data_IF_220587385958
#
_entry.id   IF_220587385958
#
_cell.length_a   1.000
_cell.length_b   1.000
_cell.length_c   1.000
_cell.angle_alpha   90.00
_cell.angle_beta   90.00
_cell.angle_gamma   90.00
#
_symmetry.space_group_name_H-M   'P 1'
#
loop_
_entity.id
_entity.type
_entity.pdbx_description
1 polymer ?
#
# COMPACT_ATOMS: atom_id res chain seq x y z
N UNK A 1 2.31 1.11 15.27
CA UNK A 1 1.95 0.91 13.96
C UNK A 1 1.09 0.90 13.53
N UNK A 2 0.82 1.99 12.49
CA UNK A 2 -1.02 1.88 12.36
C UNK A 2 -1.73 0.67 11.74
N UNK A 3 -2.92 0.65 12.07
CA UNK A 3 -3.51 -0.74 11.19
C UNK A 3 -3.75 -1.02 10.04
N UNK A 4 -2.89 -1.44 9.22
CA UNK A 4 -3.40 -1.38 8.05
C UNK A 4 -5.10 -1.95 7.31
N UNK A 5 -5.06 -1.17 6.31
CA UNK A 5 -6.55 -1.37 5.55
C UNK A 5 -6.66 -2.57 5.44
N UNK A 6 -7.82 -2.97 5.65
CA UNK A 6 -7.91 -4.52 5.31
C UNK A 6 -7.79 -5.57 3.85
N UNK A 7 -7.28 -4.37 3.14
CA UNK A 7 -7.00 -4.71 1.75
C UNK A 7 -5.57 -5.03 1.77
N UNK A 8 -4.65 -3.95 1.96
CA UNK A 8 -3.31 -3.05 2.46
C UNK A 8 -2.29 -4.64 3.62
N UNK A 9 -3.58 -4.92 4.70
CA UNK A 9 -3.30 -5.95 5.39
C UNK A 9 -3.02 -7.23 4.85
N UNK A 10 -3.23 -8.04 3.68
CA UNK A 10 -3.39 -9.39 3.23
C UNK A 10 -1.32 -8.81 2.57
N UNK A 11 -1.72 -7.66 1.71
CA UNK A 11 0.23 -7.40 1.19
C UNK A 11 0.80 -7.67 2.56
N UNK A 12 0.82 -6.77 3.67
CA UNK A 12 1.66 -6.92 4.46
C UNK A 12 1.61 -8.53 5.23
N UNK A 13 0.94 -9.26 5.27
CA UNK A 13 1.07 -10.39 6.23
C UNK A 13 1.60 -11.31 5.04
N UNK A 14 1.54 -11.47 3.43
CA UNK A 14 3.04 -12.02 2.39
C UNK A 14 3.88 -11.63 2.27
N UNK A 15 4.15 -10.47 2.23
CA UNK A 15 5.43 -9.56 2.18
C UNK A 15 6.36 -8.94 3.29
N UNK A 16 5.61 -9.16 4.43
CA UNK A 16 6.22 -7.76 5.61
C UNK A 16 5.47 -6.71 5.14
N UNK A 17 5.71 -5.97 6.32
CA UNK A 17 5.31 -4.79 6.27
C UNK A 17 6.51 -3.57 5.54
N UNK A 18 7.69 -3.49 5.39
CA UNK A 18 8.54 -2.77 4.65
C UNK A 18 8.05 -2.97 2.96
N UNK A 19 8.08 -4.24 2.71
CA UNK A 19 7.94 -4.34 0.85
C UNK A 19 6.77 -4.25 0.77
N UNK A 20 5.39 -4.57 1.90
CA UNK A 20 4.21 -3.86 1.39
C UNK A 20 4.69 -2.09 1.19
N UNK A 21 4.70 -1.21 1.86
CA UNK A 21 4.80 0.17 1.61
C UNK A 21 5.66 0.41 0.20
N UNK A 22 7.06 -0.21 -0.06
CA UNK A 22 7.46 -0.41 -1.29
C UNK A 22 6.46 -0.89 -2.42
N UNK A 23 5.96 -1.63 -2.56
CA UNK A 23 5.03 -2.19 -3.32
C UNK A 23 4.38 -1.33 -3.25
N UNK A 24 3.20 -0.65 -2.65
CA UNK A 24 2.07 0.56 -2.84
C UNK A 24 2.64 1.59 -2.87
N UNK A 25 3.52 1.88 -2.11
CA UNK A 25 4.30 3.67 -3.17
C UNK A 25 4.52 3.18 -4.22
N UNK A 26 4.94 1.96 -4.98
CA UNK A 26 5.47 2.07 -6.74
C UNK A 26 4.11 1.52 -7.43
N UNK A 27 3.36 0.22 -7.23
CA UNK A 27 2.26 0.48 -8.08
C UNK A 27 0.84 1.14 -7.36
N UNK A 28 0.93 1.61 -6.60
CA UNK A 28 -0.37 2.39 -5.98
C UNK A 28 -0.84 3.16 -6.65
N UNK A 29 -2.44 2.48 -7.08
CA UNK A 29 -3.11 3.33 -8.13
C UNK A 29 -2.80 2.33 -9.98
N UNK A 30 -1.97 1.47 -10.32
CA UNK A 30 -1.97 0.94 -11.09
C UNK A 30 -2.49 -0.81 -11.05
N UNK A 31 -3.45 -0.71 -11.97
CA UNK A 31 -3.85 -2.18 -12.06
C UNK A 31 -2.88 -3.07 -12.36
N UNK A 32 -2.28 -3.98 -11.74
CA UNK A 32 -1.41 -4.80 -11.65
C UNK A 32 -2.42 -6.33 -11.81
N UNK A 33 -1.53 -6.55 -13.09
CA UNK A 33 -1.90 -7.94 -13.43
C UNK A 33 -0.81 -9.21 -13.15
N UNK A 34 -1.43 -10.25 -11.59
CA UNK A 34 -0.55 -10.81 -11.46
C UNK A 34 -0.91 -12.48 -11.80
N UNK A 35 -0.06 -12.97 -12.93
CA UNK A 35 0.26 -14.24 -13.24
C UNK A 35 0.06 -14.98 -12.15
N UNK A 36 -0.34 -16.51 -12.30
CA UNK A 36 0.14 -17.31 -11.48
C UNK A 36 1.50 -17.95 -11.69
N UNK A 37 1.44 -18.08 -12.65
CA UNK A 37 3.11 -18.32 -13.03
C UNK A 37 3.89 -16.93 -13.30
N UNK A 38 4.27 -16.50 -12.62
CA UNK A 38 5.71 -15.15 -12.99
C UNK A 38 6.63 -15.74 -13.65
N UNK A 39 6.79 -15.29 -15.10
CA UNK A 39 7.67 -15.43 -16.02
C UNK A 39 8.76 -14.21 -15.86
N UNK A 40 9.37 -13.53 -14.93
CA UNK A 40 10.25 -12.48 -14.68
C UNK A 40 9.87 -11.08 -15.47
N UNK A 41 9.07 -11.40 -16.50
CA UNK A 41 8.64 -9.96 -17.26
C UNK A 41 7.79 -8.69 -16.61
N UNK A 42 7.07 -8.85 -15.02
CA UNK A 42 6.32 -8.34 -14.14
C UNK A 42 7.22 -7.14 -13.62
N UNK A 43 7.10 -5.89 -13.31
CA UNK A 43 7.90 -5.22 -12.51
C UNK A 43 7.80 -5.48 -11.11
N UNK A 44 6.64 -5.97 -10.74
CA UNK A 44 6.44 -6.54 -9.18
C UNK A 44 7.48 -7.61 -9.31
N UNK A 45 7.76 -8.47 -10.29
CA UNK A 45 8.59 -9.64 -9.71
C UNK A 45 9.96 -9.29 -9.39
N UNK A 46 10.38 -7.99 -10.15
CA UNK A 46 11.90 -7.25 -9.80
C UNK A 46 11.83 -6.77 -8.82
N UNK A 47 10.78 -6.33 -7.84
CA UNK A 47 10.65 -5.59 -6.86
C UNK A 47 10.69 -6.80 -5.59
N UNK A 48 9.77 -7.51 -5.97
CA UNK A 48 9.37 -8.49 -4.63
C UNK A 48 10.31 -10.27 -4.54
N UNK A 49 10.90 -10.46 -5.95
CA UNK A 49 11.34 -11.77 -6.39
C UNK A 49 10.32 -12.66 -6.57
N UNK A 50 10.77 -13.39 -7.36
CA UNK A 50 9.66 -15.10 -7.80
C UNK A 50 9.02 -15.44 -6.36
N UNK A 51 9.72 -15.55 -5.29
CA UNK A 51 8.92 -16.31 -4.58
C UNK A 51 7.64 -15.94 -3.44
N UNK A 52 8.31 -14.38 -3.28
CA UNK A 52 6.88 -13.73 -2.70
C UNK A 52 6.09 -13.47 -3.79
N UNK A 53 6.47 -13.02 -5.08
CA UNK A 53 5.17 -13.01 -6.18
C UNK A 53 4.21 -13.90 -6.32
N UNK A 54 4.67 -15.34 -5.94
CA UNK A 54 4.09 -16.47 -6.18
C UNK A 54 3.32 -16.77 -4.99
N UNK A 55 3.57 -16.37 -3.83
CA UNK A 55 3.27 -16.36 -2.24
C UNK A 55 2.00 -15.79 -2.48
N UNK A 56 1.82 -14.31 -3.23
CA UNK A 56 0.87 -13.18 -3.51
C UNK A 56 0.33 -13.62 -4.43
N UNK A 57 0.38 -14.41 -5.42
CA UNK A 57 -0.45 -14.95 -6.75
C UNK A 57 -1.19 -16.28 -6.37
N UNK A 58 -0.65 -16.95 -5.19
CA UNK A 58 -1.58 -17.98 -4.87
C UNK A 58 -2.59 -17.52 -3.16
N UNK A 59 -2.56 -16.36 -3.49
CA UNK A 59 -3.35 -15.41 -2.59
C UNK A 59 -4.84 -15.61 -3.30
N UNK A 60 -5.83 -16.25 -3.47
CA UNK A 60 -6.81 -16.17 -3.77
C UNK A 60 -7.98 -14.77 -3.48
N UNK A 61 -8.35 -14.09 -5.09
CA UNK A 61 -8.74 -12.35 -4.77
C UNK A 61 -8.02 -11.48 -4.99
N UNK A 62 -6.69 -11.34 -5.26
CA UNK A 62 -5.42 -10.50 -5.62
C UNK A 62 -5.29 -10.54 -7.45
N UNK A 63 -5.40 -11.67 -8.07
CA UNK A 63 -5.48 -12.32 -9.36
C UNK A 63 -5.12 -11.14 -10.56
N UNK A 64 -6.28 -10.15 -10.25
CA UNK A 64 -6.63 -8.91 -11.22
C UNK A 64 -7.07 -8.06 -10.36
N UNK A 65 -6.76 -7.15 -9.51
CA UNK A 65 -7.28 -6.27 -8.86
C UNK A 65 -6.10 -4.81 -9.06
N UNK A 66 -6.97 -3.69 -9.06
CA UNK A 66 -5.87 -2.43 -9.15
C UNK A 66 -5.63 -1.99 -7.96
N UNK A 67 -4.32 -2.02 -7.90
CA UNK A 67 -3.67 -2.09 -6.32
C UNK A 67 -4.02 -1.12 -5.20
N UNK A 68 -4.67 -0.89 -4.39
CA UNK A 68 -5.11 0.12 -3.56
C UNK A 68 -3.40 1.27 -2.95
N UNK A 69 -3.78 2.15 -4.04
CA UNK A 69 -3.19 3.45 -3.58
C UNK A 69 -2.76 3.65 -1.81
N UNK A 70 -3.43 3.18 -0.82
CA UNK A 70 -3.50 3.64 0.55
C UNK A 70 -2.65 4.30 1.16
N UNK A 71 -2.86 5.43 0.23
CA UNK A 71 -1.82 6.95 1.13
C UNK A 71 -2.07 7.29 2.04
N UNK A 72 -3.10 7.71 2.75
CA UNK A 72 -3.19 7.29 3.92
C UNK A 72 -2.60 6.86 5.23
N UNK A 73 -2.52 5.49 5.28
CA UNK A 73 -1.82 4.04 5.65
C UNK A 73 -0.45 4.85 5.51
N UNK A 74 0.15 4.74 4.43
CA UNK A 74 1.46 5.06 4.12
C UNK A 74 1.73 6.53 5.04
N UNK A 75 0.86 7.59 4.77
CA UNK A 75 1.14 9.01 5.69
C UNK A 75 1.16 8.68 6.95
N UNK A 76 0.24 7.79 7.53
CA UNK A 76 0.48 7.16 9.20
C UNK A 76 1.90 6.70 9.47
N UNK A 77 2.00 5.72 8.24
CA UNK A 77 3.51 4.43 8.31
C UNK A 77 4.29 5.84 9.09
N UNK A 78 4.70 6.56 7.95
CA UNK A 78 5.79 7.13 8.05
C UNK A 78 5.41 8.72 8.85
N UNK A 79 4.47 8.75 9.35
CA UNK A 79 4.57 9.70 10.47
C UNK A 79 4.48 8.89 11.57
N UNK A 80 4.37 7.71 11.81
CA UNK A 80 5.16 7.16 12.88
C UNK A 80 6.41 6.24 13.24
N UNK A 81 7.05 6.38 11.96
CA UNK A 81 8.55 6.17 11.81
C UNK A 81 9.23 7.24 11.91
N UNK A 82 8.22 8.53 12.16
CA UNK A 82 9.48 9.83 12.72
C UNK A 82 9.43 10.81 11.73
N UNK A 83 8.99 10.69 10.37
CA UNK A 83 9.25 11.66 9.24
C UNK A 83 7.96 12.72 9.60
N UNK A 84 8.37 13.98 8.96
CA UNK A 84 7.69 15.31 9.26
C UNK A 84 7.13 15.15 7.71
N UNK A 85 5.58 15.91 8.03
CA UNK A 85 4.91 16.57 7.28
C UNK A 85 5.19 16.52 6.07
N UNK A 86 6.72 17.68 5.63
CA UNK A 86 7.01 17.80 4.60
C UNK A 86 7.37 16.70 3.89
N UNK A 87 8.44 16.16 4.76
CA UNK A 87 8.97 14.54 3.82
C UNK A 87 8.16 13.91 3.38
N UNK A 88 6.56 13.63 4.55
CA UNK A 88 5.74 12.53 3.66
C UNK A 88 5.10 13.56 2.09
N UNK A 89 5.02 14.72 2.58
CA UNK A 89 4.16 15.38 1.04
C UNK A 89 5.29 14.92 -0.05
N UNK A 90 6.40 15.12 0.10
CA UNK A 90 7.47 15.33 -0.87
C UNK A 90 7.29 12.96 -1.54
N UNK A 91 7.16 12.36 -0.55
CA UNK A 91 7.09 10.98 -0.92
C UNK A 91 5.71 10.81 -1.37
N UNK A 92 4.92 10.91 -1.13
CA UNK A 92 3.37 10.60 -1.56
C UNK A 92 3.34 11.63 -2.80
N UNK A 93 3.91 12.55 -2.74
CA UNK A 93 3.47 13.87 -3.88
C UNK A 93 2.20 14.45 -3.94
N UNK A 94 1.97 14.86 -2.74
CA UNK A 94 0.75 15.34 -2.41
C UNK A 94 0.96 16.73 -1.62
N UNK A 95 -0.05 17.59 -1.16
CA UNK A 95 0.74 18.86 -0.59
C UNK A 95 0.62 18.28 0.85
N UNK A 96 1.22 19.42 1.76
CA UNK A 96 1.18 19.06 3.37
C UNK A 96 0.17 19.35 4.01
N UNK A 97 -0.87 20.07 3.03
CA UNK A 97 -2.69 20.39 3.84
C UNK A 97 -3.37 18.69 3.43
N UNK A 98 -2.94 17.99 2.63
CA UNK A 98 -3.21 17.03 2.09
C UNK A 98 -2.85 16.19 2.92
N UNK A 99 -1.53 16.00 3.27
CA UNK A 99 -1.09 15.11 4.34
C UNK A 99 -1.88 15.36 5.86
N UNK A 100 -1.72 16.56 6.23
CA UNK A 100 -2.85 16.89 7.89
C UNK A 100 -3.91 15.90 7.58
N UNK A 101 -4.74 16.19 6.42
CA UNK A 101 -6.13 15.47 6.52
C UNK A 101 -5.54 14.12 6.42
N UNK A 102 -5.02 13.61 5.74
CA UNK A 102 -4.92 11.95 6.30
C UNK A 102 -4.44 11.57 7.53
N UNK A 103 -3.82 12.78 8.08
CA UNK A 103 -3.07 12.27 9.70
C UNK A 103 -4.87 12.33 10.64
N UNK A 104 -5.26 13.50 10.21
CA UNK A 104 -6.46 13.94 10.88
C UNK A 104 -7.24 12.62 11.07
N UNK A 105 -8.05 12.34 12.63
CA UNK A 105 -8.75 11.33 12.43
C UNK A 105 -10.07 11.42 11.46
N UNK A 106 -10.45 10.23 11.33
CA UNK A 106 -11.63 10.15 10.51
C UNK A 106 -12.57 10.90 11.57
N UNK A 107 -13.20 11.93 11.31
CA UNK A 107 -14.45 12.31 11.04
C UNK A 107 -15.93 11.58 10.51
N UNK A 108 -16.41 10.16 11.13
CA UNK A 108 -17.04 9.20 11.06
C UNK A 108 -18.11 9.91 10.42
N UNK A 109 -18.73 9.82 9.38
CA UNK A 109 -20.28 10.27 9.75
C UNK A 109 -21.13 9.51 10.08
N UNK A 110 -21.61 10.73 11.04
CA UNK A 110 -22.73 9.92 11.92
C UNK A 110 -23.71 9.03 10.93
N UNK A 111 -23.44 7.46 11.10
CA UNK A 111 -24.78 6.60 10.68
C UNK A 111 -25.50 7.05 11.37
N UNK A 112 -26.69 7.75 10.99
CA UNK A 112 -28.19 8.73 11.06
C UNK A 112 -28.52 6.69 11.31
N UNK A 113 -29.90 6.66 11.94
CA UNK A 113 -30.17 5.06 12.35
C UNK A 113 -31.65 4.81 11.45
#
# INVERSE_FOLDING_TARGET
MPRPTAQVARYVEVLGVDLAMQFILQFGGAELYLPKEPRGKSEAEKLLGYDKLKALAARQGLESRTVPRAVRWLAEMLHWQGYSNAAIARTLRVSQVTVRTYLAPKHAPAREE
#
